data_IF_005978056865
#
_entry.id   IF_005978056865
#
_cell.length_a   1.000
_cell.length_b   1.000
_cell.length_c   1.000
_cell.angle_alpha   90.00
_cell.angle_beta   90.00
_cell.angle_gamma   90.00
#
_symmetry.space_group_name_H-M   'P 1'
#
loop_
_entity.id
_entity.type
_entity.pdbx_description
1 polymer ?
#
# COMPACT_ATOMS: atom_id res chain seq x y z
N UNK A 1 61.74 -47.88 -17.48
CA UNK A 1 61.04 -47.47 -15.97
C UNK A 1 60.26 -45.84 -16.06
N UNK A 2 59.59 -45.20 -17.17
CA UNK A 2 59.41 -43.75 -17.63
C UNK A 2 58.30 -43.30 -16.59
N UNK A 3 58.32 -42.87 -15.73
CA UNK A 3 57.18 -41.68 -15.26
C UNK A 3 56.35 -41.03 -15.78
N UNK A 4 55.34 -41.25 -15.98
CA UNK A 4 53.96 -40.39 -16.46
C UNK A 4 53.81 -39.01 -15.50
N UNK A 5 54.41 -38.36 -16.35
CA UNK A 5 53.96 -36.66 -15.50
C UNK A 5 52.79 -36.43 -15.92
N UNK A 6 52.05 -36.07 -14.54
CA UNK A 6 50.55 -35.83 -14.23
C UNK A 6 49.87 -33.99 -14.63
N UNK A 7 49.26 -34.42 -16.05
CA UNK A 7 48.87 -33.26 -16.45
C UNK A 7 48.07 -32.29 -15.13
N UNK A 8 48.36 -30.99 -15.17
CA UNK A 8 47.66 -29.76 -13.89
C UNK A 8 46.29 -29.81 -14.63
N UNK A 9 46.05 -30.10 -13.41
CA UNK A 9 44.01 -29.60 -13.37
C UNK A 9 43.94 -28.27 -12.61
N UNK A 10 43.45 -27.82 -14.40
CA UNK A 10 42.86 -26.24 -14.16
C UNK A 10 41.98 -26.15 -13.50
N UNK A 11 42.02 -24.65 -12.34
CA UNK A 11 40.55 -24.75 -11.62
C UNK A 11 39.77 -23.91 -12.45
N UNK A 12 38.42 -24.69 -12.43
CA UNK A 12 37.01 -24.06 -12.98
C UNK A 12 36.91 -22.79 -12.38
N UNK A 13 36.46 -21.94 -13.09
CA UNK A 13 36.33 -20.98 -12.58
C UNK A 13 35.02 -20.52 -11.97
N UNK A 14 34.78 -20.02 -10.95
CA UNK A 14 33.65 -19.87 -9.99
C UNK A 14 32.80 -19.49 -11.49
N UNK A 15 31.28 -19.88 -11.53
CA UNK A 15 30.24 -19.89 -11.67
C UNK A 15 30.21 -17.90 -11.63
N UNK A 16 30.52 -17.16 -12.90
CA UNK A 16 30.26 -15.76 -13.03
C UNK A 16 28.58 -15.30 -12.44
N UNK A 17 28.08 -15.05 -11.30
CA UNK A 17 27.13 -14.95 -11.03
C UNK A 17 27.00 -13.07 -12.02
N UNK A 18 26.07 -13.25 -13.03
CA UNK A 18 25.39 -12.29 -13.45
C UNK A 18 25.02 -10.79 -12.55
N UNK A 19 25.66 -9.56 -12.57
CA UNK A 19 25.70 -8.86 -11.88
C UNK A 19 24.43 -8.18 -12.67
N UNK A 20 23.45 -8.23 -11.76
CA UNK A 20 22.45 -7.78 -12.02
C UNK A 20 22.44 -5.85 -12.92
N UNK A 21 22.15 -5.89 -13.38
CA UNK A 21 22.22 -4.38 -13.77
C UNK A 21 22.13 -3.52 -12.50
N UNK A 22 22.81 -2.29 -12.61
CA UNK A 22 22.74 -1.42 -11.27
C UNK A 22 21.53 -0.75 -11.62
N UNK A 23 20.12 -1.27 -11.25
CA UNK A 23 19.20 -0.94 -10.98
C UNK A 23 18.95 1.02 -10.76
N UNK A 24 18.62 1.07 -12.12
CA UNK A 24 18.59 2.57 -11.94
C UNK A 24 16.65 2.96 -11.03
N UNK A 25 16.64 3.28 -10.22
CA UNK A 25 15.89 3.77 -8.77
C UNK A 25 14.82 4.28 -10.05
N UNK A 26 13.70 3.67 -10.46
CA UNK A 26 12.39 4.16 -11.14
C UNK A 26 11.77 4.87 -10.15
N UNK A 27 11.80 5.92 -11.02
CA UNK A 27 11.09 7.17 -10.82
C UNK A 27 9.80 6.73 -10.65
N UNK A 28 9.30 6.43 -11.58
CA UNK A 28 7.63 6.47 -11.82
C UNK A 28 7.32 5.57 -10.55
N UNK A 29 7.76 4.54 -9.80
CA UNK A 29 7.32 3.98 -8.55
C UNK A 29 7.38 5.37 -7.36
N UNK A 30 8.07 5.69 -7.12
CA UNK A 30 8.53 7.21 -6.29
C UNK A 30 7.74 8.02 -6.50
N UNK A 31 7.34 8.75 -7.64
CA UNK A 31 5.88 9.46 -8.42
C UNK A 31 4.70 9.09 -7.81
N UNK A 32 4.56 7.64 -8.07
CA UNK A 32 3.53 6.90 -7.56
C UNK A 32 2.86 7.34 -5.95
N UNK A 33 3.92 6.88 -5.29
CA UNK A 33 4.02 7.08 -3.84
C UNK A 33 3.96 8.40 -3.41
N UNK A 34 4.56 9.50 -3.97
CA UNK A 34 4.49 10.88 -3.93
C UNK A 34 3.42 11.23 -4.20
N UNK A 35 2.97 11.40 -5.14
CA UNK A 35 1.38 11.31 -5.23
C UNK A 35 0.43 10.78 -4.20
N UNK A 36 0.02 9.60 -4.07
CA UNK A 36 -0.88 8.94 -3.35
C UNK A 36 -0.63 9.90 -1.45
N UNK A 37 0.83 10.24 -1.38
CA UNK A 37 0.99 10.71 -0.41
C UNK A 37 0.44 12.32 0.25
N UNK A 38 0.17 12.72 -1.54
CA UNK A 38 -0.36 13.93 -1.45
C UNK A 38 -2.00 13.87 -1.81
N UNK A 39 -2.70 13.23 -2.14
CA UNK A 39 -3.63 12.50 -1.72
C UNK A 39 -4.30 11.97 -0.22
N UNK A 40 -3.52 11.65 0.80
CA UNK A 40 -3.09 11.03 2.03
C UNK A 40 -3.34 12.26 2.97
N UNK A 41 -2.51 13.71 2.22
CA UNK A 41 -3.09 14.72 3.74
C UNK A 41 -4.61 15.35 2.94
N UNK A 42 -5.06 15.06 2.06
CA UNK A 42 -6.10 15.63 1.97
C UNK A 42 -7.21 14.92 3.06
N UNK A 43 -7.21 13.48 2.63
CA UNK A 43 -7.84 12.24 3.65
C UNK A 43 -7.63 12.74 5.20
N UNK A 44 -6.58 13.12 5.63
CA UNK A 44 -6.42 12.74 7.34
C UNK A 44 -6.40 14.82 7.64
N UNK A 45 -6.68 15.76 6.70
CA UNK A 45 -6.82 16.54 6.66
C UNK A 45 -8.77 16.95 7.13
N UNK A 46 -9.07 16.04 6.38
CA UNK A 46 -10.55 16.14 6.16
C UNK A 46 -10.80 15.49 7.73
N UNK A 47 -10.13 14.31 7.79
CA UNK A 47 -11.03 13.28 9.06
C UNK A 47 -10.51 13.72 10.02
N UNK A 48 -9.21 15.23 10.13
CA UNK A 48 -8.77 15.69 11.30
C UNK A 48 -9.86 16.89 11.96
N UNK A 49 -10.26 17.89 10.30
CA UNK A 49 -11.10 19.13 11.27
C UNK A 49 -12.60 19.05 9.98
N UNK A 50 -12.37 18.04 9.47
CA UNK A 50 -14.06 18.41 8.93
C UNK A 50 -15.26 17.60 9.47
N UNK A 51 -16.07 18.50 9.67
CA UNK A 51 -17.06 17.79 10.63
C UNK A 51 -17.98 16.97 9.79
N UNK A 52 -17.87 17.16 8.32
CA UNK A 52 -18.99 16.22 7.25
C UNK A 52 -17.79 15.29 7.09
N UNK A 53 -16.35 14.87 6.89
CA UNK A 53 -15.91 13.70 6.77
C UNK A 53 -16.86 12.15 6.93
N UNK A 54 -16.55 11.48 5.76
CA UNK A 54 -17.06 10.49 5.61
C UNK A 54 -15.99 9.44 5.98
N UNK A 55 -16.69 8.78 6.88
CA UNK A 55 -15.41 7.58 7.60
C UNK A 55 -16.08 6.45 7.69
N UNK A 56 -16.56 6.24 6.16
CA UNK A 56 -17.98 5.28 6.31
C UNK A 56 -17.82 4.26 4.92
N UNK A 57 -16.38 3.69 4.54
CA UNK A 57 -16.60 2.81 3.79
C UNK A 57 -16.52 0.98 4.06
N UNK A 58 -17.47 0.92 4.72
CA UNK A 58 -18.09 -0.39 5.16
C UNK A 58 -19.48 -0.58 4.90
N UNK A 59 -19.67 -2.15 5.25
CA UNK A 59 -21.45 -2.23 5.85
C UNK A 59 -21.38 -2.04 7.24
N UNK A 60 -20.55 -1.85 8.08
CA UNK A 60 -20.87 -1.33 9.41
C UNK A 60 -21.25 -0.09 9.81
N UNK A 61 -21.52 0.73 8.50
CA UNK A 61 -21.72 1.81 8.10
C UNK A 61 -23.50 2.20 8.54
N UNK A 62 -24.42 2.73 9.88
CA UNK A 62 -25.77 2.50 9.39
C UNK A 62 -26.54 3.43 8.94
N UNK A 63 -25.66 4.26 7.77
CA UNK A 63 -26.31 5.51 7.37
C UNK A 63 -26.58 5.21 5.72
N UNK A 64 -24.98 4.42 5.32
CA UNK A 64 -24.96 4.67 3.68
C UNK A 64 -25.61 4.23 2.87
N UNK A 65 -26.88 3.69 3.22
CA UNK A 65 -27.66 3.15 1.69
C UNK A 65 -28.60 3.52 1.17
N UNK A 66 -28.87 4.83 2.03
CA UNK A 66 -30.52 5.48 2.01
C UNK A 66 -29.98 7.11 1.77
N UNK A 67 -28.40 7.71 2.65
CA UNK A 67 -28.27 8.84 2.59
C UNK A 67 -27.98 9.44 1.26
N UNK A 68 -28.67 10.40 0.85
CA UNK A 68 -27.76 10.94 -0.32
C UNK A 68 -26.40 11.82 0.31
N UNK A 69 -25.22 11.42 -0.35
CA UNK A 69 -23.60 11.23 0.38
C UNK A 69 -23.76 12.72 -0.63
N UNK A 70 -23.16 14.22 0.22
CA UNK A 70 -22.88 15.22 -0.33
C UNK A 70 -21.83 14.87 -1.37
N UNK A 71 -22.06 15.67 -2.70
CA UNK A 71 -21.18 14.70 -3.87
C UNK A 71 -19.85 15.52 -3.49
N UNK A 72 -19.36 16.72 -2.95
CA UNK A 72 -18.05 17.21 -3.18
C UNK A 72 -17.35 16.07 -1.55
N UNK A 73 -17.70 15.78 -0.62
CA UNK A 73 -17.27 15.27 0.04
C UNK A 73 -17.12 13.46 0.07
N UNK A 74 -17.85 13.38 -0.15
CA UNK A 74 -18.33 11.74 -1.42
C UNK A 74 -17.12 11.47 -1.85
N UNK A 75 -16.76 12.64 -3.22
CA UNK A 75 -15.95 12.46 -4.06
C UNK A 75 -14.46 12.77 -3.80
N UNK A 76 -14.05 13.95 -2.71
CA UNK A 76 -12.78 13.83 -1.81
C UNK A 76 -12.79 12.44 -0.99
N UNK A 77 -13.27 11.93 -0.28
CA UNK A 77 -12.98 10.71 0.31
C UNK A 77 -12.73 9.59 -0.47
N UNK A 78 -13.47 9.55 -1.73
CA UNK A 78 -13.39 8.89 -2.27
C UNK A 78 -12.49 8.70 -3.50
N UNK A 79 -11.63 9.99 -3.72
CA UNK A 79 -10.16 10.13 -4.33
C UNK A 79 -9.33 9.71 -3.48
N UNK A 80 -8.96 9.53 -2.03
CA UNK A 80 -8.24 9.20 -1.37
C UNK A 80 -7.92 7.92 -0.92
N UNK A 81 -9.05 6.87 -1.22
CA UNK A 81 -9.20 5.21 -1.44
C UNK A 81 -8.18 4.57 -1.72
N UNK A 82 -7.62 5.09 -3.45
CA UNK A 82 -6.79 4.76 -3.93
C UNK A 82 -4.97 4.58 -3.09
N UNK A 83 -5.14 5.19 -1.57
CA UNK A 83 -3.77 5.44 -1.02
C UNK A 83 -3.13 4.19 -0.37
N UNK A 84 -4.07 3.96 0.10
CA UNK A 84 -3.78 2.50 0.84
C UNK A 84 -3.34 1.48 0.17
N UNK A 85 -3.97 1.21 -0.87
CA UNK A 85 -3.54 0.16 -1.62
C UNK A 85 -2.12 0.19 -2.20
N UNK A 86 -2.20 1.21 -2.73
CA UNK A 86 -0.84 1.74 -3.49
C UNK A 86 0.52 1.47 -2.93
N UNK A 87 0.38 1.82 -0.87
CA UNK A 87 1.12 1.88 -0.21
C UNK A 87 1.74 0.35 -0.32
N UNK A 88 1.01 -0.39 0.24
CA UNK A 88 0.95 -2.03 0.61
C UNK A 88 1.36 -2.76 -0.73
N UNK A 89 1.23 -2.13 -1.80
CA UNK A 89 1.14 -2.85 -3.29
C UNK A 89 3.32 -2.08 -3.09
N UNK A 90 3.20 -0.90 -3.11
CA UNK A 90 4.16 -0.50 -3.75
C UNK A 90 5.37 -1.11 -2.59
N UNK A 91 4.85 -1.16 -1.16
CA UNK A 91 5.85 -1.80 -0.26
C UNK A 91 6.19 -3.12 -1.28
N UNK A 92 5.03 -4.10 -1.53
CA UNK A 92 5.17 -5.60 -2.02
C UNK A 92 6.87 -5.22 -3.01
N UNK A 93 6.19 -4.19 -3.74
CA UNK A 93 7.15 -4.22 -5.38
C UNK A 93 9.23 -3.67 -4.52
N UNK A 94 9.02 -2.66 -4.15
CA UNK A 94 10.19 -2.50 -2.87
C UNK A 94 10.48 -3.62 -2.41
N UNK A 95 9.95 -4.14 -1.75
CA UNK A 95 10.82 -5.68 -1.01
C UNK A 95 10.95 -6.60 -2.14
N UNK A 96 10.46 -7.07 -3.05
CA UNK A 96 10.75 -8.03 -3.97
C UNK A 96 12.45 -7.34 -5.17
N UNK A 97 12.50 -5.79 -5.32
CA UNK A 97 13.51 -5.27 -5.96
C UNK A 97 14.85 -5.23 -4.97
N UNK A 98 14.46 -5.16 -3.87
CA UNK A 98 15.40 -5.16 -2.70
C UNK A 98 16.07 -6.57 -2.18
N UNK A 99 15.13 -7.35 -2.25
CA UNK A 99 15.72 -8.56 -1.71
C UNK A 99 16.17 -9.75 -2.78
N UNK A 100 15.57 -9.28 -4.17
CA UNK A 100 16.28 -9.98 -5.44
C UNK A 100 17.97 -9.16 -5.64
N UNK A 101 18.12 -8.12 -5.12
CA UNK A 101 19.59 -7.74 -5.18
C UNK A 101 20.71 -7.95 -4.07
N UNK A 102 19.80 -8.22 -3.09
CA UNK A 102 20.36 -9.37 -1.57
C UNK A 102 20.76 -9.91 -2.21
N UNK A 103 19.77 -10.94 -2.62
CA UNK A 103 20.33 -12.56 -3.07
C UNK A 103 21.36 -12.11 -4.13
N UNK A 104 20.95 -11.51 -4.73
CA UNK A 104 22.18 -11.83 -6.07
C UNK A 104 23.56 -11.08 -5.63
N UNK A 105 23.46 -10.45 -4.46
CA UNK A 105 24.93 -9.55 -3.79
C UNK A 105 25.38 -10.81 -2.76
N UNK A 106 24.66 -12.40 -2.63
CA UNK A 106 25.29 -13.12 -1.33
C UNK A 106 24.83 -13.22 -0.03
N UNK A 107 23.72 -12.08 -0.21
CA UNK A 107 23.44 -12.19 1.61
C UNK A 107 22.16 -13.02 1.83
N UNK A 108 22.51 -14.18 3.07
CA UNK A 108 22.56 -15.50 3.21
C UNK A 108 20.67 -14.82 3.48
N UNK A 109 19.77 -15.81 3.21
CA UNK A 109 18.11 -16.10 3.15
C UNK A 109 18.00 -15.81 4.77
N UNK A 110 18.78 -16.13 5.82
CA UNK A 110 18.73 -15.84 7.10
C UNK A 110 18.73 -14.72 7.48
N UNK A 111 19.71 -13.75 7.20
CA UNK A 111 19.81 -12.13 7.08
C UNK A 111 18.94 -11.31 6.51
N UNK A 112 18.29 -11.95 5.42
CA UNK A 112 17.05 -10.90 4.31
C UNK A 112 15.93 -11.38 5.67
N UNK A 113 15.62 -12.90 6.42
CA UNK A 113 14.37 -12.65 6.90
C UNK A 113 14.26 -12.01 8.26
N UNK A 114 15.47 -11.57 9.00
CA UNK A 114 15.74 -11.35 9.82
C UNK A 114 15.34 -9.24 10.10
N UNK A 115 16.44 -8.92 8.69
CA UNK A 115 16.07 -7.61 8.16
C UNK A 115 14.53 -7.45 7.76
N UNK A 116 13.51 -8.34 7.60
CA UNK A 116 12.20 -8.28 7.05
C UNK A 116 11.24 -8.12 8.63
N UNK A 117 11.54 -8.94 9.50
CA UNK A 117 10.89 -9.08 10.77
C UNK A 117 11.57 -7.72 11.53
N UNK A 118 12.68 -7.60 11.82
CA UNK A 118 12.60 -6.19 12.16
C UNK A 118 12.32 -4.99 11.77
N UNK A 119 12.23 -4.81 10.69
CA UNK A 119 11.80 -3.74 9.94
C UNK A 119 10.01 -3.54 10.12
N UNK A 120 9.50 -5.09 9.77
CA UNK A 120 8.07 -4.94 9.98
C UNK A 120 7.79 -5.25 11.42
N UNK A 121 8.45 -5.66 11.91
CA UNK A 121 8.12 -5.28 13.85
C UNK A 121 8.25 -2.88 14.01
N UNK A 122 9.06 -2.89 13.78
CA UNK A 122 9.16 -1.31 13.71
C UNK A 122 7.94 -0.69 13.20
N UNK A 123 7.80 -0.86 12.14
CA UNK A 123 6.54 -0.25 11.18
C UNK A 123 5.52 -0.30 12.25
N UNK A 124 5.25 -1.70 12.19
CA UNK A 124 3.93 -2.09 13.21
C UNK A 124 4.47 -1.27 14.76
N UNK A 125 4.97 -1.44 15.21
CA UNK A 125 5.38 -0.53 16.55
C UNK A 125 5.23 1.10 16.36
N UNK A 126 5.16 1.74 15.38
CA UNK A 126 4.85 2.91 14.88
C UNK A 126 3.48 2.91 14.82
N UNK A 127 2.81 2.72 14.31
CA UNK A 127 1.55 2.34 14.15
C UNK A 127 0.59 2.30 15.71
N UNK A 128 0.95 1.79 16.88
CA UNK A 128 0.70 1.36 17.63
C UNK A 128 0.81 2.52 18.87
N UNK A 129 2.32 3.28 18.20
CA UNK A 129 2.68 4.13 19.36
C UNK A 129 2.55 5.82 19.09
N UNK A 130 3.24 6.44 17.41
CA UNK A 130 2.97 7.24 17.60
C UNK A 130 1.60 7.77 16.63
N UNK A 131 1.52 6.87 15.50
CA UNK A 131 0.24 7.15 14.91
C UNK A 131 -1.59 7.04 16.07
N UNK A 132 -1.22 6.26 16.68
CA UNK A 132 -2.17 5.95 17.79
C UNK A 132 -2.40 7.18 19.20
N UNK A 133 -1.04 7.53 19.34
CA UNK A 133 -0.92 8.96 20.11
C UNK A 133 -1.73 10.13 19.72
N UNK A 134 -1.41 10.04 18.50
CA UNK A 134 -1.80 11.30 17.71
C UNK A 134 -3.90 11.34 17.59
N UNK A 135 -4.29 10.05 17.46
CA UNK A 135 -5.93 9.72 17.73
C UNK A 135 -6.16 9.47 18.26
N UNK A 136 -5.64 9.27 19.44
CA UNK A 136 -6.34 9.53 20.92
C UNK A 136 -7.13 7.80 21.83
N UNK A 137 -6.56 6.67 20.55
CA UNK A 137 -7.28 5.94 20.82
C UNK A 137 -6.27 4.58 20.25
N UNK A 138 -6.05 3.40 20.31
CA UNK A 138 -4.98 2.51 20.02
C UNK A 138 -5.84 1.99 18.71
N UNK A 139 -5.37 2.11 17.92
CA UNK A 139 -6.14 1.57 15.91
C UNK A 139 -5.08 0.79 15.41
N UNK A 140 -5.45 -0.22 15.01
CA UNK A 140 -4.47 -1.46 14.27
C UNK A 140 -4.99 -0.88 12.80
N UNK A 141 -3.80 0.03 12.21
CA UNK A 141 -3.69 0.31 10.88
C UNK A 141 -3.16 0.27 9.95
N UNK A 142 -3.11 1.43 9.46
CA UNK A 142 -2.11 0.62 8.03
C UNK A 142 -1.01 -0.02 7.88
N UNK A 143 0.18 1.11 8.83
CA UNK A 143 1.36 0.53 9.17
C UNK A 143 1.39 -0.68 9.87
N UNK A 144 0.56 -1.09 11.07
CA UNK A 144 0.14 -2.12 11.32
C UNK A 144 0.28 -3.74 10.35
N UNK A 145 -0.70 -3.42 9.40
CA UNK A 145 -1.32 -4.48 8.34
C UNK A 145 0.20 -4.89 7.51
N UNK A 146 1.16 -3.49 7.18
CA UNK A 146 2.31 -3.25 6.45
C UNK A 146 3.06 -4.01 7.04
N UNK A 147 3.32 -3.63 8.78
CA UNK A 147 4.47 -4.20 9.26
C UNK A 147 4.44 -5.96 9.38
N UNK A 148 3.25 -6.30 9.80
CA UNK A 148 2.66 -8.31 9.59
C UNK A 148 2.55 -8.44 8.11
N UNK A 149 2.47 -7.96 6.95
CA UNK A 149 2.32 -8.58 6.02
C UNK A 149 4.07 -8.60 5.53
N UNK A 150 5.04 -7.59 5.78
CA UNK A 150 6.21 -7.84 5.85
C UNK A 150 7.12 -9.58 6.19
N UNK A 151 6.44 -9.34 8.00
CA UNK A 151 6.75 -10.75 8.84
C UNK A 151 6.58 -11.80 8.28
N UNK A 152 5.06 -11.99 8.01
CA UNK A 152 4.59 -13.13 6.55
C UNK A 152 5.14 -13.43 5.55
N UNK A 153 6.02 -12.27 5.02
CA UNK A 153 6.49 -12.89 3.57
C UNK A 153 7.61 -13.03 3.56
N UNK A 154 8.45 -13.26 4.63
CA UNK A 154 9.44 -13.70 5.01
C UNK A 154 9.58 -15.07 5.00
N UNK A 155 8.35 -15.76 5.08
CA UNK A 155 8.17 -17.24 4.95
C UNK A 155 7.36 -17.08 3.39
N UNK A 156 6.21 -16.75 3.18
CA UNK A 156 5.72 -16.56 2.05
C UNK A 156 6.77 -16.35 0.60
N UNK A 157 7.65 -15.89 0.88
CA UNK A 157 8.51 -15.41 -0.60
C UNK A 157 9.39 -16.41 -0.68
N UNK A 158 9.48 -17.59 -0.36
CA UNK A 158 9.83 -18.92 -0.60
C UNK A 158 8.95 -19.74 -1.79
N UNK A 159 7.95 -19.53 -1.31
CA UNK A 159 6.46 -20.35 -2.71
C UNK A 159 6.91 -19.76 -3.82
N UNK A 160 6.88 -20.25 -4.81
CA UNK A 160 6.72 -20.18 -6.20
C UNK A 160 5.82 -19.03 -6.38
N UNK A 161 6.21 -18.28 -7.47
CA UNK A 161 5.38 -16.86 -7.66
C UNK A 161 3.87 -16.78 -8.27
N UNK A 162 3.90 -17.98 -9.15
CA UNK A 162 2.74 -18.35 -9.45
C UNK A 162 1.29 -19.13 -8.83
N UNK A 163 1.98 -19.58 -7.19
CA UNK A 163 1.11 -20.01 -6.07
C UNK A 163 0.56 -19.00 -5.37
N UNK A 164 2.12 -17.91 -5.20
CA UNK A 164 1.48 -16.54 -4.44
C UNK A 164 0.36 -15.69 -5.49
N UNK A 165 0.71 -15.78 -6.48
CA UNK A 165 -0.45 -14.86 -7.39
C UNK A 165 -1.55 -15.78 -7.07
N UNK A 166 -1.98 -16.87 -7.03
CA UNK A 166 -3.22 -17.45 -7.16
C UNK A 166 -3.93 -17.54 -5.72
N UNK A 167 -3.16 -17.46 -4.64
CA UNK A 167 -3.47 -17.16 -3.38
C UNK A 167 -3.68 -15.74 -3.31
N UNK A 168 -2.82 -14.79 -3.82
CA UNK A 168 -3.92 -13.72 -4.26
C UNK A 168 -5.04 -12.92 -4.29
N UNK A 169 -4.88 -13.47 -5.54
CA UNK A 169 -6.14 -13.64 -6.64
C UNK A 169 -7.68 -14.02 -6.17
N UNK A 170 -7.57 -15.54 -5.91
CA UNK A 170 -7.86 -16.23 -4.66
C UNK A 170 -8.80 -15.49 -3.55
N UNK A 171 -8.04 -14.88 -3.05
CA UNK A 171 -8.40 -14.19 -1.29
C UNK A 171 -9.44 -12.62 -1.99
N UNK A 172 -8.69 -12.17 -3.38
CA UNK A 172 -9.71 -10.92 -3.96
C UNK A 172 -10.89 -11.70 -4.42
N UNK A 173 -11.29 -12.52 -4.55
CA UNK A 173 -12.01 -12.78 -5.53
C UNK A 173 -12.96 -13.94 -4.21
N UNK A 174 -12.68 -14.57 -3.51
CA UNK A 174 -13.13 -15.39 -2.46
C UNK A 174 -13.30 -14.77 -1.76
N UNK A 175 -12.90 -14.00 -0.88
CA UNK A 175 -12.15 -13.31 0.73
C UNK A 175 -13.95 -12.81 1.12
N UNK A 176 -14.73 -12.76 0.34
CA UNK A 176 -16.34 -12.15 0.90
C UNK A 176 -16.92 -13.68 1.34
N UNK A 177 -16.82 -14.67 1.40
CA UNK A 177 -17.70 -16.14 0.83
C UNK A 177 -17.05 -16.13 2.58
N UNK A 178 -15.74 -16.34 2.26
CA UNK A 178 -14.91 -16.60 3.88
C UNK A 178 -14.90 -16.07 5.17
N UNK A 179 -14.81 -14.47 4.66
CA UNK A 179 -15.59 -13.29 5.44
C UNK A 179 -16.98 -13.35 5.77
N UNK A 180 -18.03 -13.74 5.39
CA UNK A 180 -18.94 -14.07 5.48
C UNK A 180 -19.47 -15.13 6.44
N UNK A 181 -18.54 -16.18 6.91
CA UNK A 181 -18.48 -17.36 7.64
C UNK A 181 -18.23 -16.85 9.19
N UNK A 182 -17.94 -15.69 9.21
CA UNK A 182 -17.28 -15.35 10.36
C UNK A 182 -17.23 -13.80 10.95
N UNK A 183 -18.13 -13.18 10.05
CA UNK A 183 -19.11 -11.96 10.50
C UNK A 183 -20.21 -11.73 9.45
N UNK A 184 -21.18 -11.64 10.57
CA UNK A 184 -22.40 -10.74 10.15
C UNK A 184 -22.55 -9.04 10.33
N UNK A 185 -22.30 -8.54 9.19
CA UNK A 185 -23.10 -6.66 9.22
C UNK A 185 -24.16 -6.68 9.88
N UNK A 186 -24.50 -5.74 10.91
CA UNK A 186 -23.94 -4.62 10.98
C UNK A 186 -22.93 -5.03 12.31
N UNK A 187 -23.33 -6.06 12.74
CA UNK A 187 -22.54 -6.22 14.22
C UNK A 187 -21.03 -6.12 14.26
N UNK A 188 -20.11 -6.23 15.18
CA UNK A 188 -18.69 -6.15 14.89
C UNK A 188 -18.40 -7.38 14.84
N UNK A 189 -17.19 -7.94 14.49
CA UNK A 189 -16.35 -8.77 14.01
C UNK A 189 -16.07 -9.24 15.74
N UNK A 190 -15.97 -10.72 15.76
CA UNK A 190 -15.09 -11.07 17.16
C UNK A 190 -13.58 -10.81 16.80
N UNK A 191 -12.90 -10.94 17.97
CA UNK A 191 -11.57 -10.57 17.72
C UNK A 191 -10.81 -10.80 16.78
N UNK A 192 -10.56 -11.92 16.66
CA UNK A 192 -9.82 -12.95 15.73
C UNK A 192 -9.95 -12.65 14.67
N UNK A 193 -11.58 -12.61 14.30
CA UNK A 193 -12.08 -12.20 12.77
C UNK A 193 -11.82 -11.46 12.57
N UNK A 194 -11.85 -10.31 13.17
CA UNK A 194 -11.47 -8.47 12.66
C UNK A 194 -10.10 -8.31 12.37
N UNK A 195 -9.35 -8.99 13.60
CA UNK A 195 -7.69 -8.82 12.69
C UNK A 195 -7.56 -9.84 12.02
N UNK A 196 -8.07 -10.60 11.53
CA UNK A 196 -7.21 -11.66 10.34
C UNK A 196 -8.12 -11.06 9.25
N UNK A 197 -9.43 -11.39 8.73
CA UNK A 197 -10.30 -11.35 7.56
C UNK A 197 -11.92 -10.04 7.71
N UNK A 198 -12.09 -9.69 8.59
CA UNK A 198 -13.19 -8.31 9.05
C UNK A 198 -12.94 -6.93 9.27
N UNK A 199 -13.14 -5.87 10.10
CA UNK A 199 -12.95 -5.34 10.60
C UNK A 199 -13.81 -5.23 12.12
N UNK A 200 -13.18 -4.50 13.27
CA UNK A 200 -14.25 -4.32 14.16
C UNK A 200 -13.45 -3.50 15.20
N UNK A 201 -14.31 -3.23 15.91
CA UNK A 201 -14.00 -2.43 17.34
C UNK A 201 -14.60 -3.09 18.47
N UNK A 202 -13.69 -2.76 19.63
CA UNK A 202 -13.16 -2.86 20.43
C UNK A 202 -13.24 -2.06 21.84
N UNK A 203 -13.58 -2.11 22.82
CA UNK A 203 -13.50 -1.06 24.14
C UNK A 203 -12.33 -0.61 23.83
N UNK A 204 -11.67 0.85 23.45
CA UNK A 204 -10.42 1.35 23.27
C UNK A 204 -9.56 0.96 22.01
N UNK A 205 -10.17 -0.14 21.45
CA UNK A 205 -8.89 -0.23 20.05
C UNK A 205 -10.19 -0.66 19.13
N UNK A 206 -9.79 0.23 17.75
CA UNK A 206 -10.24 -0.25 16.60
C UNK A 206 -9.29 -0.88 15.63
N UNK A 207 -9.85 -2.11 15.12
CA UNK A 207 -8.98 -2.58 13.80
C UNK A 207 -10.15 -2.66 12.71
N UNK A 208 -9.01 -1.43 11.75
CA UNK A 208 -9.63 -1.21 10.05
C UNK A 208 -8.87 -2.06 9.22
N UNK A 209 -7.93 -2.48 9.73
CA UNK A 209 -6.91 -3.10 8.57
C UNK A 209 -6.73 -4.79 8.68
N UNK A 210 -7.81 -5.52 8.69
CA UNK A 210 -7.53 -7.10 8.71
C UNK A 210 -6.09 -7.33 7.81
N UNK A 211 -5.32 -8.25 8.52
CA UNK A 211 -4.03 -8.68 7.78
C UNK A 211 -4.50 -9.20 6.36
N UNK A 212 -5.40 -10.14 6.18
CA UNK A 212 -5.19 -10.93 5.09
C UNK A 212 -5.31 -10.29 3.99
N UNK A 213 -6.41 -9.56 4.20
CA UNK A 213 -6.83 -8.74 2.44
C UNK A 213 -5.71 -7.53 2.62
N UNK A 214 -4.77 -7.45 3.30
CA UNK A 214 -3.94 -6.35 2.90
C UNK A 214 -2.17 -7.53 2.69
N UNK A 215 -2.29 -8.15 3.12
CA UNK A 215 -0.97 -8.93 2.52
C UNK A 215 -1.62 -9.13 1.07
N UNK A 216 -2.26 -9.81 0.89
CA UNK A 216 -2.65 -10.23 -0.92
C UNK A 216 -2.41 -9.03 -1.62
N UNK A 217 -3.37 -7.94 -1.32
CA UNK A 217 -2.11 -6.74 -1.86
C UNK A 217 -0.32 -6.03 -2.28
N UNK A 218 -0.40 -6.90 -1.22
CA UNK A 218 1.18 -6.32 -0.83
C UNK A 218 1.88 -7.56 -1.54
N UNK A 219 0.86 -8.98 -1.69
CA UNK A 219 1.99 -10.22 -2.28
C UNK A 219 1.57 -10.14 -3.95
N UNK A 220 0.66 -9.07 -4.16
CA UNK A 220 0.40 -8.91 -5.89
C UNK A 220 1.73 -7.68 -6.17
N UNK A 221 1.76 -7.14 -4.87
CA UNK A 221 2.92 -5.96 -5.46
C UNK A 221 4.47 -6.41 -5.39
N UNK A 222 5.00 -7.66 -4.40
CA UNK A 222 5.48 -8.67 -4.92
C UNK A 222 6.11 -9.52 -5.76
N UNK A 223 4.70 -10.11 -6.28
CA UNK A 223 4.92 -10.77 -7.40
C UNK A 223 5.43 -9.82 -8.89
N UNK A 224 4.89 -8.30 -9.13
CA UNK A 224 4.61 -7.49 -9.98
C UNK A 224 6.46 -7.22 -9.87
N UNK A 225 7.06 -6.68 -8.26
CA UNK A 225 8.21 -6.36 -8.72
C UNK A 225 9.01 -7.85 -9.11
N UNK A 226 9.17 -8.89 -8.69
CA UNK A 226 9.56 -9.65 -9.22
C UNK A 226 9.33 -9.93 -11.04
N UNK A 227 8.52 -10.17 -11.41
CA UNK A 227 8.42 -9.91 -12.53
C UNK A 227 9.30 -8.79 -13.28
N UNK A 228 9.07 -7.37 -12.74
CA UNK A 228 10.60 -6.41 -13.11
C UNK A 228 11.70 -7.06 -13.48
N UNK A 229 12.00 -7.68 -12.13
CA UNK A 229 13.46 -8.03 -12.43
C UNK A 229 13.85 -8.85 -13.24
N UNK A 230 12.74 -10.53 -13.14
CA UNK A 230 12.71 -10.95 -14.61
C UNK A 230 12.92 -10.11 -16.01
N UNK A 231 12.12 -9.73 -15.89
CA UNK A 231 12.12 -8.70 -16.89
C UNK A 231 13.71 -7.74 -17.77
N UNK A 232 14.36 -7.43 -16.66
CA UNK A 232 15.51 -6.92 -16.71
C UNK A 232 16.64 -7.88 -17.04
N UNK A 233 16.42 -8.77 -16.13
CA UNK A 233 17.01 -10.00 -16.57
C UNK A 233 17.09 -10.94 -18.24
N UNK A 234 16.23 -10.44 -18.89
CA UNK A 234 15.43 -10.83 -19.79
C UNK A 234 14.61 -12.30 -20.10
N UNK A 235 14.69 -12.72 -18.48
CA UNK A 235 13.74 -14.19 -18.43
C UNK A 235 12.40 -14.13 -18.86
N UNK A 236 11.45 -12.58 -18.49
CA UNK A 236 10.78 -12.14 -19.00
C UNK A 236 9.67 -11.26 -20.02
N UNK A 237 9.08 -12.08 -21.07
CA UNK A 237 8.92 -11.43 -22.32
C UNK A 237 7.96 -10.09 -22.76
N UNK A 238 7.07 -10.39 -21.46
CA UNK A 238 6.13 -8.88 -21.34
C UNK A 238 6.78 -7.87 -20.38
N UNK A 239 6.68 -6.60 -21.28
CA UNK A 239 6.62 -5.60 -20.21
C UNK A 239 6.36 -5.34 -19.37
N UNK A 240 6.85 -4.72 -18.11
CA UNK A 240 6.08 -4.05 -16.68
C UNK A 240 4.98 -3.43 -16.92
N UNK A 241 5.19 -2.20 -18.05
CA UNK A 241 4.47 -1.07 -18.26
C UNK A 241 3.52 -1.75 -19.31
N UNK A 242 3.54 -3.16 -19.92
CA UNK A 242 2.61 -3.74 -20.72
C UNK A 242 1.36 -4.36 -19.57
N UNK A 243 2.02 -5.12 -18.78
CA UNK A 243 1.37 -6.19 -17.51
C UNK A 243 0.20 -4.71 -16.67
N UNK A 244 1.09 -3.62 -16.83
CA UNK A 244 0.21 -2.69 -15.94
C UNK A 244 -0.78 -2.37 -16.44
N UNK A 245 -0.84 -2.06 -17.56
CA UNK A 245 -1.99 -1.30 -18.97
C UNK A 245 -2.91 -2.48 -18.81
N UNK A 246 -2.71 -3.77 -19.15
CA UNK A 246 -3.52 -4.69 -19.26
C UNK A 246 -4.28 -5.07 -18.04
N UNK A 247 -3.43 -5.08 -16.82
CA UNK A 247 -4.19 -5.12 -15.46
C UNK A 247 -4.91 -4.39 -15.27
N UNK A 248 -4.77 -3.04 -15.47
CA UNK A 248 -5.42 -2.17 -15.40
C UNK A 248 -6.54 -2.15 -15.82
N UNK A 249 -6.73 -2.33 -17.07
CA UNK A 249 -7.72 -2.29 -18.10
C UNK A 249 -8.66 -3.58 -17.84
N UNK A 250 -8.47 -5.06 -17.27
CA UNK A 250 -9.06 -5.69 -16.72
C UNK A 250 -9.82 -5.77 -15.49
N UNK A 251 -8.92 -5.17 -14.51
CA UNK A 251 -9.29 -4.93 -13.17
C UNK A 251 -10.57 -4.02 -13.48
N UNK A 252 -10.93 -3.21 -14.15
CA UNK A 252 -11.71 -1.57 -13.93
C UNK A 252 -12.75 -1.95 -15.11
N UNK A 253 -12.51 -3.29 -16.09
CA UNK A 253 -13.98 -4.34 -16.79
C UNK A 253 -14.82 -5.13 -15.53
N UNK A 254 -13.30 -5.60 -15.31
CA UNK A 254 -14.50 -6.66 -13.92
C UNK A 254 -15.42 -5.80 -13.23
N UNK A 255 -14.50 -4.15 -12.70
CA UNK A 255 -15.61 -3.96 -11.73
C UNK A 255 -16.72 -3.67 -12.49
N UNK A 256 -16.48 -2.93 -13.59
CA UNK A 256 -18.16 -2.06 -14.29
C UNK A 256 -18.83 -4.10 -13.94
N UNK A 257 -18.16 -5.20 -14.66
CA UNK A 257 -19.22 -6.32 -15.12
C UNK A 257 -19.83 -6.53 -12.91
N UNK A 258 -19.28 -6.28 -11.91
CA UNK A 258 -19.50 -6.67 -10.82
C UNK A 258 -20.86 -5.60 -10.58
N UNK A 259 -20.48 -4.61 -11.14
CA UNK A 259 -21.64 -3.12 -10.54
C UNK A 259 -23.02 -3.37 -11.67
N UNK A 260 -22.86 -4.06 -12.51
CA UNK A 260 -23.89 -3.78 -13.64
C UNK A 260 -24.49 -5.66 -13.29
N UNK A 261 -23.75 -6.29 -11.88
CA UNK A 261 -24.43 -7.75 -11.69
C UNK A 261 -25.51 -7.37 -10.90
N UNK A 262 -26.60 -8.08 -11.03
CA UNK A 262 -27.63 -7.99 -10.40
C UNK A 262 -27.80 -9.42 -8.88
N UNK A 263 -26.82 -9.59 -8.80
CA UNK A 263 -25.77 -10.38 -8.08
C UNK A 263 -25.70 -10.55 -6.22
N UNK A 264 -25.33 -9.11 -6.31
CA UNK A 264 -25.30 -8.56 -5.19
C UNK A 264 -23.51 -8.78 -4.95
N UNK A 265 -23.22 -9.60 -5.23
CA UNK A 265 -21.88 -10.04 -4.98
C UNK A 265 -20.48 -9.22 -5.00
N UNK A 266 -19.69 -9.32 -4.31
CA UNK A 266 -18.35 -8.47 -4.18
C UNK A 266 -18.40 -7.00 -3.62
N UNK A 267 -19.34 -6.61 -2.81
CA UNK A 267 -19.32 -5.52 -2.37
C UNK A 267 -19.07 -5.67 -0.94
N UNK A 268 -18.79 -6.77 -0.38
CA UNK A 268 -18.57 -7.13 1.04
C UNK A 268 -19.52 -6.50 2.14
N UNK A 269 -20.65 -6.71 1.63
CA UNK A 269 -22.15 -6.81 2.86
C UNK A 269 -22.31 -5.20 2.62
N UNK A 270 -21.67 -4.32 1.99
CA UNK A 270 -21.59 -2.90 1.62
C UNK A 270 -23.22 -2.62 0.87
N UNK A 271 -24.40 -2.47 1.65
CA UNK A 271 -25.44 -2.01 1.24
C UNK A 271 -25.64 -1.50 -0.11
N UNK A 272 -26.56 -1.54 -1.16
CA UNK A 272 -27.21 -0.69 -2.42
C UNK A 272 -28.13 -0.39 -2.60
N UNK A 273 -28.74 0.97 -2.16
CA UNK A 273 -30.36 0.98 -2.54
C UNK A 273 -30.73 1.91 -3.94
N UNK A 274 -29.92 2.09 -4.67
CA UNK A 274 -30.18 3.45 -5.46
C UNK A 274 -28.73 3.20 -6.50
N UNK A 275 -29.20 3.58 -8.08
CA UNK A 275 -28.07 3.59 -8.69
C UNK A 275 -27.59 5.13 -9.10
N UNK A 276 -27.64 6.18 -8.01
CA UNK A 276 -26.84 7.16 -7.84
C UNK A 276 -25.77 6.67 -7.85
N UNK A 277 -25.03 7.77 -8.67
CA UNK A 277 -23.46 7.85 -9.40
C UNK A 277 -22.50 7.51 -7.83
N UNK A 278 -22.74 8.25 -6.51
CA UNK A 278 -21.96 8.08 -5.46
C UNK A 278 -22.33 6.48 -5.02
N UNK A 279 -23.33 6.20 -5.18
CA UNK A 279 -23.85 4.76 -4.78
C UNK A 279 -23.15 3.78 -5.68
N UNK A 280 -22.92 4.24 -6.54
CA UNK A 280 -22.30 3.21 -7.75
C UNK A 280 -20.32 3.20 -7.75
N UNK A 281 -19.73 4.35 -7.21
CA UNK A 281 -19.01 4.29 -7.15
C UNK A 281 -18.35 3.81 -5.45
N UNK A 282 -19.51 3.71 -4.91
CA UNK A 282 -19.43 3.62 -3.44
C UNK A 282 -18.71 2.17 -3.70
N UNK A 283 -17.61 2.08 -2.56
CA UNK A 283 -17.07 0.68 -2.41
C UNK A 283 -16.72 -0.08 -0.86
N UNK A 284 -16.58 -0.92 -0.32
CA UNK A 284 -15.71 -1.21 0.84
C UNK A 284 -14.77 -1.46 0.68
N UNK A 285 -14.09 -0.45 1.45
CA UNK A 285 -12.73 -0.74 2.20
C UNK A 285 -12.16 -1.22 2.94
N UNK A 286 -12.91 -1.22 4.25
CA UNK A 286 -13.01 -2.18 5.96
C UNK A 286 -14.10 -3.17 6.04
N UNK A 287 -13.80 -4.39 5.55
CA UNK A 287 -12.41 -5.19 4.93
C UNK A 287 -12.34 -4.70 3.65
N UNK A 288 -11.70 -4.86 2.80
CA UNK A 288 -11.43 -4.50 1.35
C UNK A 288 -12.36 -5.37 0.43
N UNK A 289 -13.14 -5.17 -0.35
CA UNK A 289 -14.49 -5.71 -0.95
C UNK A 289 -13.70 -6.17 -2.46
N UNK A 290 -14.25 -7.18 -3.02
CA UNK A 290 -13.78 -7.45 -4.95
C UNK A 290 -13.66 -6.40 -5.46
N UNK A 291 -15.00 -5.10 -5.54
CA UNK A 291 -15.15 -3.78 -6.48
C UNK A 291 -14.09 -2.87 -5.33
N UNK A 292 -13.67 -2.91 -4.35
CA UNK A 292 -12.66 -2.35 -4.01
C UNK A 292 -11.50 -2.62 -4.66
N UNK A 293 -11.18 -3.54 -4.73
CA UNK A 293 -9.93 -4.07 -5.05
C UNK A 293 -9.84 -3.84 -6.68
N UNK A 294 -10.95 -4.48 -7.44
CA UNK A 294 -10.83 -4.16 -9.19
C UNK A 294 -10.85 -2.73 -9.39
N UNK A 295 -11.29 -1.78 -8.57
CA UNK A 295 -10.95 -0.41 -8.46
C UNK A 295 -9.96 0.52 -8.28
N UNK A 296 -9.68 -0.30 -7.27
CA UNK A 296 -8.55 0.81 -7.02
C UNK A 296 -7.21 0.30 -7.24
N UNK A 297 -7.20 -1.48 -7.22
CA UNK A 297 -5.96 -1.28 -7.98
C UNK A 297 -6.00 -1.48 -9.25
N UNK A 298 -7.41 -1.33 -10.69
CA UNK A 298 -7.40 -0.93 -11.51
C UNK A 298 -6.53 0.45 -11.86
N UNK A 299 -7.23 1.59 -11.38
CA UNK A 299 -6.53 2.67 -10.52
C UNK A 299 -5.23 2.91 -10.88
N UNK A 300 -4.78 2.36 -9.88
CA UNK A 300 -3.17 2.61 -9.48
C UNK A 300 -2.61 2.15 -10.70
N UNK A 301 -2.51 0.58 -11.07
CA UNK A 301 -1.82 0.09 -12.31
C UNK A 301 -1.87 1.27 -13.68
N UNK A 302 -3.01 1.51 -14.05
CA UNK A 302 -3.18 2.79 -14.90
C UNK A 302 -2.32 3.95 -14.56
N UNK A 303 -2.57 4.79 -13.20
CA UNK A 303 -1.53 5.41 -12.76
C UNK A 303 -0.31 4.93 -13.00
N UNK A 304 -0.04 4.49 -13.04
CA UNK A 304 1.36 3.55 -12.52
C UNK A 304 2.34 3.59 -14.07
N UNK A 305 1.37 2.93 -14.79
CA UNK A 305 1.50 2.86 -16.59
C UNK A 305 1.75 4.35 -16.51
N UNK A 306 1.04 5.15 -16.65
CA UNK A 306 1.36 6.48 -17.26
C UNK A 306 2.44 7.09 -16.76
N UNK A 307 2.84 6.78 -15.29
CA UNK A 307 3.60 7.61 -14.73
C UNK A 307 5.41 6.78 -15.26
N UNK A 308 4.72 5.84 -15.49
CA UNK A 308 6.07 4.62 -16.37
C UNK A 308 6.75 5.04 -17.52
N UNK A 309 5.58 5.77 -18.59
CA UNK A 309 5.57 6.14 -19.80
C UNK A 309 6.17 8.00 -19.70
N UNK A 310 6.07 8.47 -18.72
CA UNK A 310 6.34 9.78 -18.84
C UNK A 310 7.61 9.89 -18.16
N UNK A 311 7.94 8.77 -17.73
CA UNK A 311 9.48 9.34 -16.43
C UNK A 311 10.55 9.46 -18.02
N UNK A 312 10.89 8.85 -18.93
CA UNK A 312 11.42 8.97 -20.21
C UNK A 312 11.35 10.61 -20.81
N UNK A 313 9.77 10.84 -21.10
CA UNK A 313 9.63 11.96 -21.48
C UNK A 313 9.60 13.30 -20.97
N UNK A 314 9.57 13.16 -19.67
CA UNK A 314 9.68 14.91 -19.11
C UNK A 314 10.80 14.64 -17.88
N UNK A 315 11.89 13.54 -18.23
CA UNK A 315 12.83 12.97 -17.39
C UNK A 315 12.74 13.65 -15.36
N UNK A 316 13.84 13.16 -14.71
CA UNK A 316 13.99 12.57 -13.43
C UNK A 316 14.51 14.15 -12.75
N UNK A 317 13.54 15.42 -12.15
CA UNK A 317 13.73 16.25 -11.20
C UNK A 317 13.99 15.62 -9.91
N UNK A 318 15.52 15.43 -9.71
CA UNK A 318 15.53 15.22 -8.49
C UNK A 318 15.22 16.03 -7.12
N UNK A 319 14.61 17.10 -7.26
CA UNK A 319 14.40 18.09 -6.50
C UNK A 319 12.27 18.22 -6.25
N UNK A 320 11.74 17.23 -7.48
CA UNK A 320 10.44 17.28 -7.94
C UNK A 320 9.95 17.15 -6.43
N UNK A 321 8.54 17.59 -6.53
CA UNK A 321 7.80 17.20 -5.09
C UNK A 321 7.29 16.19 -4.94
N UNK A 322 7.00 15.16 -6.10
CA UNK A 322 6.76 13.93 -6.23
C UNK A 322 7.99 13.09 -5.84
N UNK A 323 8.75 13.24 -6.64
CA UNK A 323 10.04 12.49 -6.14
C UNK A 323 10.42 12.55 -4.33
N UNK A 324 10.63 13.88 -4.09
CA UNK A 324 11.14 14.17 -2.72
C UNK A 324 10.00 13.56 -1.78
N UNK A 325 8.93 13.55 -1.92
CA UNK A 325 7.64 12.66 -1.06
C UNK A 325 7.90 11.63 -0.99
N UNK A 326 7.69 10.87 -2.23
CA UNK A 326 7.78 9.06 -2.23
C UNK A 326 9.09 8.70 -1.86
N UNK A 327 10.22 9.35 -1.76
CA UNK A 327 11.26 9.22 -1.52
C UNK A 327 11.74 9.01 0.24
N UNK A 328 10.67 10.25 0.72
CA UNK A 328 10.23 10.04 2.40
C UNK A 328 9.04 9.63 2.66
N UNK A 329 8.61 8.82 2.68
CA UNK A 329 7.28 8.52 2.50
C UNK A 329 6.76 7.88 3.91
N UNK A 330 7.93 7.63 4.40
CA UNK A 330 7.32 7.32 6.04
C UNK A 330 7.64 8.29 7.32
N UNK A 331 9.05 9.59 6.68
CA UNK A 331 8.84 10.43 7.52
C UNK A 331 7.82 11.49 7.28
N UNK A 332 7.41 11.39 6.04
CA UNK A 332 6.24 12.53 5.63
C UNK A 332 4.73 11.61 6.24
N UNK A 333 4.49 10.30 6.08
CA UNK A 333 3.36 9.76 6.60
C UNK A 333 3.53 10.21 8.20
N UNK A 334 4.46 10.10 9.15
CA UNK A 334 4.86 10.02 10.36
C UNK A 334 4.44 11.58 10.69
N UNK A 335 4.86 12.68 10.03
CA UNK A 335 4.94 13.89 10.27
C UNK A 335 4.18 14.52 10.12
N UNK A 336 3.30 14.40 8.82
CA UNK A 336 1.57 14.89 8.46
C UNK A 336 0.51 14.48 9.95
N UNK A 337 0.47 13.25 10.22
CA UNK A 337 -0.18 12.43 11.20
C UNK A 337 -0.16 13.16 12.39
N UNK A 338 1.22 13.28 13.05
CA UNK A 338 1.33 14.43 14.04
C UNK A 338 0.79 15.57 14.86
N UNK A 339 1.12 16.32 12.95
CA UNK A 339 1.07 17.56 12.75
C UNK A 339 -0.57 17.78 12.94
N UNK A 340 -1.14 16.93 11.85
CA UNK A 340 -2.87 17.26 12.06
C UNK A 340 -3.24 16.64 13.21
N UNK A 341 -3.26 15.41 13.94
CA UNK A 341 -4.11 14.97 14.80
C UNK A 341 -3.83 15.40 15.69
N UNK A 342 -2.14 15.38 16.60
CA UNK A 342 -2.16 16.10 17.61
C UNK A 342 -3.32 17.25 18.16
N UNK A 343 -3.14 18.30 17.57
CA UNK A 343 -3.85 19.57 17.48
C UNK A 343 -5.36 19.51 17.40
N UNK A 344 -5.47 18.37 16.36
CA UNK A 344 -6.66 18.30 16.57
C UNK A 344 -7.70 17.19 17.61
N UNK A 345 -7.18 16.71 18.31
CA UNK A 345 -7.32 15.89 19.10
C UNK A 345 -7.20 16.40 20.71
N UNK A 346 -6.03 17.37 21.02
CA UNK A 346 -5.89 17.89 22.01
C UNK A 346 -5.77 19.35 22.51
N UNK A 347 -6.40 19.78 21.50
CA UNK A 347 -6.87 21.38 21.56
C UNK A 347 -8.32 21.15 21.07
N UNK A 348 -8.99 20.27 21.09
CA UNK A 348 -10.13 20.67 20.23
C UNK A 348 -11.26 20.80 19.19
N UNK A 349 -10.10 21.45 18.05
CA UNK A 349 -10.06 21.25 16.76
C UNK A 349 -10.39 20.51 16.40
N UNK A 350 -11.01 19.09 16.49
CA UNK A 350 -11.64 18.43 15.88
C UNK A 350 -12.82 18.35 15.29
N UNK A 351 -13.47 18.24 14.29
CA UNK A 351 -14.56 18.18 13.70
C UNK A 351 -15.27 19.93 13.87
N UNK A 352 -14.41 20.88 13.75
CA UNK A 352 -15.12 22.14 13.61
C UNK A 352 -14.51 23.17 12.88
N UNK A 353 -14.06 22.11 11.47
CA UNK A 353 -14.02 23.23 10.47
C UNK A 353 -15.40 22.51 9.07
N UNK A 354 -14.39 22.69 8.27
CA UNK A 354 -15.53 21.79 7.10
C UNK A 354 -14.72 21.69 5.70
N UNK A 355 -15.10 21.50 4.09
CA UNK A 355 -14.50 20.69 3.24
C UNK A 355 -13.25 21.92 2.82
N UNK A 356 -13.41 23.35 2.53
CA UNK A 356 -12.75 24.60 2.18
C UNK A 356 -11.49 24.56 3.00
N UNK A 357 -11.88 24.47 4.95
CA UNK A 357 -10.88 24.11 5.21
C UNK A 357 -10.13 23.21 5.37
N UNK A 358 -10.71 21.82 4.87
CA UNK A 358 -9.87 20.81 4.35
C UNK A 358 -8.04 20.78 3.36
N UNK A 359 -8.91 21.52 2.42
CA UNK A 359 -8.04 21.43 1.35
C UNK A 359 -7.08 22.88 1.68
N UNK A 360 -7.34 23.85 2.22
CA UNK A 360 -6.38 24.89 2.82
C UNK A 360 -5.58 24.05 4.14
N UNK A 361 -6.03 23.25 4.83
CA UNK A 361 -4.90 22.86 5.56
C UNK A 361 -3.79 21.85 4.53
N UNK A 362 -4.72 20.81 4.38
CA UNK A 362 -3.96 20.17 3.56
C UNK A 362 -2.57 20.67 2.36
N UNK A 363 -2.75 21.99 1.43
CA UNK A 363 -2.14 22.92 0.73
C UNK A 363 -0.74 23.46 2.18
N UNK A 364 -1.21 24.01 2.97
CA UNK A 364 -0.46 24.85 3.90
C UNK A 364 0.43 23.13 4.74
N UNK A 365 0.30 22.19 4.67
CA UNK A 365 0.88 21.30 5.13
C UNK A 365 1.89 20.44 3.99
N UNK A 366 1.70 20.37 2.49
CA UNK A 366 2.40 20.33 1.67
C UNK A 366 3.38 20.97 1.69
N UNK A 367 3.14 22.72 1.75
CA UNK A 367 4.10 23.83 1.94
C UNK A 367 5.41 23.09 2.47
N UNK A 368 4.76 23.15 3.89
CA UNK A 368 5.64 22.70 5.11
C UNK A 368 6.64 21.98 5.02
N UNK A 369 5.64 20.76 4.69
CA UNK A 369 6.66 19.29 4.73
C UNK A 369 7.31 19.44 3.22
N UNK A 370 7.46 19.89 2.22
CA UNK A 370 8.14 19.96 1.00
C UNK A 370 9.54 20.11 1.26
N UNK A 371 10.25 21.67 2.46
CA UNK A 371 11.07 21.51 2.89
C UNK A 371 11.82 20.57 4.08
N UNK A 372 10.90 20.06 5.01
CA UNK A 372 10.71 18.76 5.82
C UNK A 372 11.78 18.09 5.30
N UNK A 373 11.08 17.11 4.21
CA UNK A 373 11.06 16.11 3.58
C UNK A 373 12.85 16.06 3.10
N UNK A 374 12.89 17.22 2.48
CA UNK A 374 14.23 17.26 1.74
C UNK A 374 15.33 17.24 2.82
N UNK A 375 15.33 17.94 4.02
CA UNK A 375 15.99 17.82 4.86
C UNK A 375 16.18 16.77 5.27
N UNK A 376 14.96 15.86 5.39
CA UNK A 376 14.99 14.31 5.92
C UNK A 376 15.95 13.58 5.09
N UNK A 377 15.57 13.78 3.65
CA UNK A 377 16.21 12.91 2.78
C UNK A 377 17.69 13.74 2.58
N UNK A 378 18.59 14.36 3.05
CA UNK A 378 19.51 15.01 3.21
C UNK A 378 20.20 14.07 4.80
N UNK A 379 19.68 14.27 5.58
CA UNK A 379 20.38 14.01 6.53
C UNK A 379 20.30 11.99 6.58
N UNK A 380 19.38 11.40 6.07
CA UNK A 380 19.48 10.39 5.90
C UNK A 380 20.32 9.51 4.96
N UNK A 381 21.30 10.29 3.79
CA UNK A 381 22.02 10.15 3.11
C UNK A 381 23.56 10.84 3.70
N UNK A 382 23.64 11.32 4.72
CA UNK A 382 24.79 11.66 5.70
C UNK A 382 25.33 10.66 6.77
N UNK A 383 24.02 10.14 7.46
CA UNK A 383 23.70 9.19 8.15
C UNK A 383 23.27 7.62 7.72
N UNK A 384 23.83 6.36 7.11
CA UNK A 384 23.51 5.84 6.17
C UNK A 384 23.08 4.55 7.64
N UNK A 385 24.08 4.60 8.66
CA UNK A 385 24.02 3.86 9.51
C UNK A 385 23.03 4.06 10.92
N UNK A 386 21.89 5.24 11.26
CA UNK A 386 21.51 5.79 11.85
C UNK A 386 19.87 4.76 11.80
N UNK A 387 19.72 5.12 12.99
CA UNK A 387 17.81 4.39 12.56
C UNK A 387 16.89 5.50 12.03
N UNK A 388 17.23 6.37 11.31
CA UNK A 388 16.54 6.99 9.88
C UNK A 388 16.72 6.33 8.76
N UNK A 389 17.65 5.13 8.68
CA UNK A 389 17.16 4.48 7.51
C UNK A 389 15.85 3.65 7.55
N UNK A 390 15.18 3.28 8.71
CA UNK A 390 14.08 2.46 9.06
C UNK A 390 12.65 3.17 8.96
N UNK A 391 12.95 4.71 8.58
CA UNK A 391 12.30 5.73 8.31
C UNK A 391 11.77 5.92 6.95
#
# INVERSE_FOLDING_TARGET
>A
MQTAAAAPITPVAPPQVEALPRSTRIAAIDWMRGFVMVLMIVDHASMAFDASHLDEDSAMYPGSASSVLPAAEFFTRWMTHICAPTFVFLAGVALALSIERRVANGVSPAQIDDSLIARGAIIGLLDLTVVSLGSGKLNLGVLLAIGTSMILLSILRRLPTGLLLALAVGWMALGEIVTGWVWAPPGSAQPLAAFLVANGALPGLAIKYPIIPWLAIMVLGWVFGRHMVQFDLGKARVAPATVLLVAGIVLLAVFVALRLSPAGYGDMFLPRTSSIWQQWLHVSKYPPSLTYYTLELGLLALGLWVMMKLEPIIGVRQNGPLLVFGQTAMFFYLAHRLVLEVPATYFGLRDTGNLPTTYVVAAAMLVWLYPACRWYRSARAAHPNSFLRYL
#
